data_IF_906694570941
#
_entry.id   IF_906694570941
#
_cell.length_a   1.000
_cell.length_b   1.000
_cell.length_c   1.000
_cell.angle_alpha   90.00
_cell.angle_beta   90.00
_cell.angle_gamma   90.00
#
_symmetry.space_group_name_H-M   'P 1'
#
loop_
_entity.id
_entity.type
_entity.pdbx_description
1 polymer ?
#
# COMPACT_ATOMS: atom_id res chain seq x y z
N UNK A 1 30.64 8.94 4.34
CA UNK A 1 29.74 9.87 3.72
C UNK A 1 29.37 8.35 2.26
N UNK A 2 30.49 8.33 1.56
CA UNK A 2 30.27 7.39 0.01
C UNK A 2 29.33 5.91 0.74
N UNK A 3 30.21 5.51 1.17
CA UNK A 3 30.07 4.03 1.96
C UNK A 3 28.99 4.17 2.23
N UNK A 4 28.15 5.02 3.45
CA UNK A 4 26.69 5.04 3.99
C UNK A 4 25.97 4.90 3.20
N UNK A 5 25.92 5.96 2.32
CA UNK A 5 25.27 5.92 0.82
C UNK A 5 24.82 4.89 -0.01
N UNK A 6 26.00 3.50 -0.04
CA UNK A 6 25.71 2.36 -0.53
C UNK A 6 25.44 1.65 0.51
N UNK A 7 25.72 1.50 1.46
CA UNK A 7 25.18 0.47 2.67
C UNK A 7 23.63 0.81 2.71
N UNK A 8 23.21 2.29 2.85
CA UNK A 8 21.50 2.11 2.94
C UNK A 8 21.31 2.23 1.88
N UNK A 9 21.76 2.33 0.55
CA UNK A 9 20.50 1.65 -0.69
C UNK A 9 20.66 -0.26 -0.85
N UNK A 10 22.15 -0.46 -0.22
CA UNK A 10 21.89 -2.55 -0.42
C UNK A 10 20.24 -2.13 0.91
N UNK A 11 20.55 -2.03 2.08
CA UNK A 11 19.46 -2.15 2.83
C UNK A 11 18.06 -2.15 2.64
N UNK A 12 17.29 -1.09 1.97
CA UNK A 12 16.52 0.00 1.67
C UNK A 12 16.57 -1.04 -0.26
N UNK A 13 16.92 -1.60 -0.88
CA UNK A 13 16.52 -2.67 -2.17
C UNK A 13 16.88 -1.76 -3.42
N UNK A 14 18.08 -0.56 -2.82
CA UNK A 14 17.85 0.48 -4.12
C UNK A 14 16.65 1.17 -4.34
N UNK A 15 15.53 1.63 -3.80
CA UNK A 15 14.10 2.02 -3.19
C UNK A 15 13.69 3.51 -3.67
N UNK A 16 15.39 3.83 -2.55
CA UNK A 16 15.61 5.66 -2.54
C UNK A 16 16.02 6.22 -3.47
N UNK A 17 15.63 7.43 -3.90
CA UNK A 17 16.52 8.56 -4.82
C UNK A 17 16.66 9.35 -4.00
N UNK A 18 17.22 10.58 -4.65
CA UNK A 18 17.96 11.63 -3.64
C UNK A 18 16.94 11.82 -2.77
N UNK A 19 15.50 12.30 -3.15
CA UNK A 19 15.15 13.01 -1.90
C UNK A 19 14.82 12.38 -0.75
N UNK A 20 14.42 10.85 -0.24
CA UNK A 20 14.93 9.81 0.72
C UNK A 20 16.15 9.84 1.15
N UNK A 21 17.41 9.81 0.39
CA UNK A 21 18.65 9.47 0.61
C UNK A 21 19.40 10.16 1.26
N UNK A 22 18.34 11.39 0.98
CA UNK A 22 19.13 13.31 1.91
C UNK A 22 18.22 13.39 3.41
N UNK A 23 17.49 12.32 3.43
CA UNK A 23 16.62 12.36 4.58
C UNK A 23 17.38 11.41 5.86
N UNK A 24 17.74 10.34 5.14
CA UNK A 24 18.86 9.48 5.66
C UNK A 24 19.98 10.01 6.45
N UNK A 25 20.66 10.97 4.97
CA UNK A 25 21.50 11.39 5.23
C UNK A 25 22.01 12.64 6.83
N UNK A 26 20.99 13.03 6.55
CA UNK A 26 20.83 14.45 7.14
C UNK A 26 20.11 13.70 8.71
N UNK A 27 19.54 12.68 8.87
CA UNK A 27 19.23 11.83 10.44
C UNK A 27 20.48 11.42 10.79
N UNK A 28 21.90 11.75 10.14
CA UNK A 28 22.75 10.46 10.69
C UNK A 28 23.95 11.92 10.71
N UNK A 29 23.73 13.05 10.78
CA UNK A 29 24.17 14.23 10.83
C UNK A 29 24.86 15.14 9.78
N UNK A 30 24.71 14.25 8.50
CA UNK A 30 25.31 14.66 7.66
C UNK A 30 24.34 16.14 6.93
N UNK A 31 25.10 17.33 7.14
CA UNK A 31 24.08 18.44 6.31
C UNK A 31 23.92 18.00 4.87
N UNK A 32 23.03 17.73 4.76
CA UNK A 32 23.03 17.40 2.88
C UNK A 32 22.28 18.23 1.96
N UNK A 33 22.13 18.65 1.05
CA UNK A 33 21.16 19.47 0.36
C UNK A 33 20.31 18.45 -1.16
N UNK A 34 19.65 18.62 -1.65
CA UNK A 34 19.41 17.77 -2.61
C UNK A 34 20.30 17.28 -3.65
N UNK A 35 20.45 18.47 -4.52
CA UNK A 35 21.39 18.51 -5.42
C UNK A 35 22.85 17.89 -5.22
N UNK A 36 23.37 18.38 -3.91
CA UNK A 36 24.69 17.55 -3.48
C UNK A 36 24.53 15.58 -2.88
N UNK A 37 23.40 15.60 -2.29
CA UNK A 37 22.81 13.95 -1.82
C UNK A 37 22.97 13.59 -3.50
N UNK A 38 22.41 14.08 -4.64
CA UNK A 38 22.21 13.43 -6.10
C UNK A 38 23.97 13.26 -6.71
N UNK A 39 24.58 14.13 -6.71
CA UNK A 39 26.31 13.87 -6.57
C UNK A 39 26.78 12.95 -6.12
N UNK A 40 26.45 12.87 -4.71
CA UNK A 40 27.33 12.02 -3.63
C UNK A 40 26.46 10.46 -4.45
N UNK A 41 25.38 10.55 -4.31
CA UNK A 41 24.78 9.22 -4.98
C UNK A 41 25.31 8.60 -5.96
N UNK A 42 25.79 9.59 -7.39
CA UNK A 42 26.35 9.38 -8.39
C UNK A 42 27.63 8.68 -8.28
N UNK A 43 28.70 9.34 -7.11
CA UNK A 43 30.01 9.32 -7.13
C UNK A 43 30.13 7.50 -6.29
N UNK A 44 28.98 7.41 -5.33
CA UNK A 44 28.94 6.24 -4.88
C UNK A 44 28.34 5.09 -6.31
N UNK A 45 27.95 5.46 -7.15
CA UNK A 45 27.78 4.55 -8.34
C UNK A 45 25.84 4.24 -7.78
N UNK A 46 25.39 4.59 -6.89
CA UNK A 46 24.45 4.14 -6.35
C UNK A 46 22.95 4.70 -7.10
N UNK A 47 22.44 4.19 -8.23
CA UNK A 47 21.13 4.46 -8.75
C UNK A 47 19.91 3.51 -8.33
N UNK A 48 18.93 4.62 -8.06
CA UNK A 48 17.43 4.20 -7.63
C UNK A 48 16.37 3.14 -8.81
N UNK A 49 15.88 2.51 -8.08
CA UNK A 49 14.56 1.95 -9.21
C UNK A 49 13.75 2.72 -9.77
N UNK A 50 13.67 2.69 -11.01
CA UNK A 50 12.38 3.77 -11.84
C UNK A 50 11.49 2.84 -12.04
N UNK A 51 10.24 3.58 -11.92
CA UNK A 51 9.04 3.10 -12.84
C UNK A 51 9.11 2.45 -14.32
N UNK A 52 8.72 1.51 -14.90
CA UNK A 52 8.53 0.98 -15.87
C UNK A 52 7.44 1.54 -16.22
N UNK A 53 7.39 2.08 -17.91
CA UNK A 53 6.21 2.50 -18.38
C UNK A 53 4.82 1.35 -18.31
N UNK A 54 3.89 2.20 -18.03
CA UNK A 54 2.58 1.67 -17.78
C UNK A 54 1.79 1.16 -19.15
N UNK A 55 1.58 0.01 -19.21
CA UNK A 55 0.42 -0.62 -20.25
C UNK A 55 -0.97 -0.47 -19.76
N UNK A 56 -1.87 0.39 -20.41
CA UNK A 56 -3.43 0.46 -20.35
C UNK A 56 -4.40 -0.57 -20.66
N UNK A 57 -5.05 -1.03 -19.28
CA UNK A 57 -6.44 -2.21 -19.47
C UNK A 57 -7.42 -1.60 -19.84
N UNK A 58 -8.43 -1.89 -20.57
CA UNK A 58 -10.08 -1.49 -20.71
C UNK A 58 -10.53 -2.34 -19.22
N UNK A 59 -11.50 -0.99 -18.83
CA UNK A 59 -12.46 -1.76 -18.00
C UNK A 59 -13.62 -2.30 -18.48
N UNK A 60 -13.83 -2.98 -17.91
CA UNK A 60 -15.47 -4.12 -17.93
C UNK A 60 -16.34 -3.90 -17.39
N UNK A 61 -17.58 -3.26 -17.51
CA UNK A 61 -18.65 -2.87 -16.18
C UNK A 61 -19.95 -3.96 -16.10
N UNK A 62 -20.05 -4.57 -15.10
CA UNK A 62 -21.33 -5.07 -14.88
C UNK A 62 -21.93 -4.63 -13.54
N UNK A 63 -23.65 -3.99 -13.63
CA UNK A 63 -24.12 -3.06 -12.93
C UNK A 63 -24.27 -4.15 -11.36
N UNK A 64 -23.53 -3.57 -10.32
CA UNK A 64 -23.97 -4.02 -9.04
C UNK A 64 -24.75 -2.93 -8.06
N UNK A 65 -25.50 -2.84 -7.29
CA UNK A 65 -25.80 -2.34 -5.95
C UNK A 65 -24.53 -1.59 -5.36
N UNK A 66 -24.56 -0.30 -5.24
CA UNK A 66 -22.86 0.51 -4.32
C UNK A 66 -23.80 1.15 -3.66
N UNK A 67 -22.76 1.03 -2.64
CA UNK A 67 -22.87 2.02 -1.60
C UNK A 67 -22.09 3.22 -2.21
N UNK A 68 -22.87 4.40 -1.33
CA UNK A 68 -22.34 5.96 -1.32
C UNK A 68 -20.54 6.53 -1.61
N UNK A 69 -20.59 7.07 -1.95
CA UNK A 69 -18.92 7.90 -1.64
C UNK A 69 -19.01 8.65 -0.34
N UNK A 70 -18.53 8.12 0.48
CA UNK A 70 -18.48 8.84 1.66
C UNK A 70 -16.97 9.78 2.15
N UNK A 71 -15.89 9.12 1.49
CA UNK A 71 -15.32 9.38 1.87
C UNK A 71 -14.74 10.89 0.86
N UNK A 72 -15.01 10.78 -0.28
CA UNK A 72 -14.94 12.39 -1.24
C UNK A 72 -13.42 12.64 -1.02
N UNK A 73 -12.88 11.88 -1.53
CA UNK A 73 -11.21 12.32 -1.74
C UNK A 73 -10.56 12.72 -0.20
N UNK A 74 -10.76 12.79 0.91
CA UNK A 74 -10.47 13.41 2.20
C UNK A 74 -9.79 12.69 2.96
N UNK A 75 -8.60 12.66 1.85
CA UNK A 75 -7.50 11.40 2.31
C UNK A 75 -6.12 11.73 3.51
N UNK A 76 -6.47 13.16 3.63
CA UNK A 76 -5.76 13.58 4.82
C UNK A 76 -5.67 13.91 6.38
N UNK A 77 -4.98 13.60 6.80
CA UNK A 77 -5.18 13.79 8.76
C UNK A 77 -6.13 12.95 9.54
N UNK A 78 -6.26 11.53 8.76
CA UNK A 78 -7.02 10.68 9.77
C UNK A 78 -6.22 10.49 11.22
N UNK A 79 -7.58 9.80 12.00
CA UNK A 79 -7.55 9.03 13.39
C UNK A 79 -7.37 8.12 12.36
N UNK A 80 -6.10 7.12 13.07
CA UNK A 80 -5.73 5.97 13.15
C UNK A 80 -6.99 4.91 13.23
N UNK A 81 -7.07 3.53 12.58
CA UNK A 81 -8.31 3.17 12.81
C UNK A 81 -9.60 3.50 11.97
N UNK A 82 -10.01 5.07 11.43
CA UNK A 82 -11.03 5.49 11.38
C UNK A 82 -11.79 5.13 9.94
N UNK A 83 -10.67 5.01 8.97
CA UNK A 83 -10.78 5.02 7.51
C UNK A 83 -9.56 4.22 7.09
N UNK A 84 -10.28 2.80 6.69
CA UNK A 84 -9.45 1.86 6.10
C UNK A 84 -9.63 2.07 4.18
N UNK A 85 -8.42 1.63 3.45
CA UNK A 85 -8.58 1.85 1.91
C UNK A 85 -8.57 0.18 1.57
N UNK A 86 -9.22 -0.23 0.33
CA UNK A 86 -8.85 -1.41 -0.03
C UNK A 86 -8.70 -1.38 -1.46
N UNK A 87 -7.89 -2.23 -2.26
CA UNK A 87 -7.83 -2.73 -3.37
C UNK A 87 -7.36 -3.83 -3.86
N UNK A 88 -7.17 -4.74 -5.34
CA UNK A 88 -6.99 -5.57 -5.57
C UNK A 88 -6.07 -5.54 -6.66
N UNK A 89 -4.93 -6.42 -6.58
CA UNK A 89 -3.88 -6.02 -7.42
C UNK A 89 -3.54 -7.59 -7.96
N UNK A 90 -3.16 -8.01 -9.28
CA UNK A 90 -2.96 -9.44 -9.89
C UNK A 90 -1.15 -9.34 -10.36
N UNK A 91 -0.93 -10.63 -10.03
CA UNK A 91 0.28 -10.90 -10.32
C UNK A 91 0.79 -12.25 -11.00
N UNK A 92 1.51 -12.35 -12.02
CA UNK A 92 1.86 -13.05 -13.03
C UNK A 92 2.64 -14.18 -12.29
N UNK A 93 2.53 -15.17 -12.64
CA UNK A 93 3.52 -16.40 -12.17
C UNK A 93 3.22 -17.39 -13.10
N UNK A 94 4.77 -18.41 -13.31
CA UNK A 94 4.64 -19.50 -14.79
C UNK A 94 3.14 -20.43 -14.77
N UNK A 95 2.35 -20.43 -13.24
CA UNK A 95 1.34 -21.28 -12.45
C UNK A 95 -0.16 -20.37 -13.25
N UNK A 96 -0.13 -19.26 -13.61
CA UNK A 96 -1.25 -18.03 -13.76
C UNK A 96 -1.34 -17.01 -13.22
N UNK A 97 -2.44 -16.62 -12.64
CA UNK A 97 -2.45 -14.95 -12.16
C UNK A 97 -2.62 -15.47 -10.48
N UNK A 98 -1.76 -14.56 -9.73
CA UNK A 98 -2.43 -14.79 -8.18
C UNK A 98 -2.79 -12.95 -7.72
N UNK A 99 -3.73 -13.03 -7.25
CA UNK A 99 -4.69 -11.67 -6.63
C UNK A 99 -4.77 -11.46 -5.18
N UNK A 100 -3.79 -10.42 -5.39
CA UNK A 100 -3.61 -9.63 -3.58
C UNK A 100 -4.66 -8.76 -3.59
N UNK A 101 -5.38 -9.08 -2.25
CA UNK A 101 -6.44 -8.05 -1.53
C UNK A 101 -5.20 -7.40 -0.61
N UNK A 102 -5.45 -6.25 -1.16
CA UNK A 102 -4.59 -4.82 0.74
C UNK A 102 -5.48 -4.10 1.05
N UNK A 103 -5.55 -4.02 2.36
CA UNK A 103 -6.16 -2.84 3.29
C UNK A 103 -5.36 -2.38 3.82
N UNK A 104 -5.27 -0.77 3.84
CA UNK A 104 -4.61 0.22 4.36
C UNK A 104 -5.09 1.21 5.05
N UNK A 105 -4.34 1.89 6.23
CA UNK A 105 -4.81 2.97 7.38
C UNK A 105 -4.95 4.05 6.65
N UNK A 106 -5.68 4.86 6.30
CA UNK A 106 -5.59 6.17 5.48
C UNK A 106 -4.63 7.42 6.51
N UNK A 107 -4.67 6.88 8.15
CA UNK A 107 -4.09 8.15 8.81
C UNK A 107 -2.26 7.68 9.18
N UNK A 108 -1.88 6.43 9.10
CA UNK A 108 -0.73 6.01 9.32
C UNK A 108 -0.15 5.53 8.11
N UNK A 109 -1.16 5.40 6.81
CA UNK A 109 -0.46 4.41 5.72
C UNK A 109 0.25 3.54 6.07
N UNK A 110 -0.32 2.86 6.75
CA UNK A 110 0.50 1.46 7.63
C UNK A 110 -0.71 0.41 6.31
N UNK A 111 0.14 -0.34 6.10
CA UNK A 111 -0.78 -1.62 5.51
C UNK A 111 -1.16 -2.96 7.03
N UNK A 112 -2.89 -2.50 7.06
CA UNK A 112 -3.32 -3.19 8.29
C UNK A 112 -2.89 -4.69 7.97
N UNK A 113 -3.88 -5.29 6.58
CA UNK A 113 -4.58 -6.56 6.03
C UNK A 113 -3.94 -6.99 4.71
N UNK A 114 -3.63 -7.88 4.66
CA UNK A 114 -4.26 -8.77 3.28
C UNK A 114 -4.51 -10.00 2.88
N UNK A 115 -4.90 -10.45 2.10
CA UNK A 115 -4.85 -11.35 1.87
C UNK A 115 -4.60 -12.09 0.19
N UNK A 116 -4.02 -13.31 -0.05
CA UNK A 116 -3.29 -13.75 -1.83
C UNK A 116 -4.19 -14.98 -2.11
N UNK A 117 -4.59 -14.72 -3.19
CA UNK A 117 -5.63 -16.26 -3.50
C UNK A 117 -4.96 -16.44 -5.36
N UNK A 118 -5.49 -17.54 -5.62
CA UNK A 118 -5.80 -17.91 -7.12
C UNK A 118 -6.78 -17.16 -7.87
N UNK A 119 -8.12 -16.95 -7.15
CA UNK A 119 -9.11 -16.29 -7.88
C UNK A 119 -9.71 -14.74 -6.97
N UNK A 120 -9.74 -13.93 -7.88
CA UNK A 120 -9.87 -12.46 -7.55
C UNK A 120 -11.76 -13.06 -6.95
N UNK A 121 -12.09 -13.17 -6.10
CA UNK A 121 -13.44 -13.37 -5.88
C UNK A 121 -13.60 -12.59 -4.54
N UNK A 122 -15.12 -12.49 -4.06
CA UNK A 122 -15.28 -11.52 -2.75
C UNK A 122 -14.91 -12.62 -1.16
N UNK A 123 -14.35 -13.58 -1.39
CA UNK A 123 -13.96 -14.05 -0.10
C UNK A 123 -11.97 -13.84 -0.05
N UNK A 124 -11.69 -13.29 -1.04
CA UNK A 124 -10.48 -12.91 -0.88
C UNK A 124 -10.19 -11.37 -0.44
N UNK A 125 -11.21 -10.40 -0.59
CA UNK A 125 -11.49 -9.30 0.08
C UNK A 125 -11.72 -9.29 1.02
N UNK A 126 -12.93 -10.02 1.81
CA UNK A 126 -13.42 -10.24 2.70
C UNK A 126 -12.01 -11.17 4.21
N UNK A 127 -11.25 -11.83 3.47
CA UNK A 127 -10.22 -12.70 4.48
C UNK A 127 -9.00 -11.12 4.40
N UNK A 128 -8.95 -10.25 3.75
CA UNK A 128 -7.81 -9.24 3.68
C UNK A 128 -8.64 -8.19 4.14
N UNK A 129 -9.80 -7.97 4.61
CA UNK A 129 -10.13 -7.21 5.57
C UNK A 129 -10.51 -7.74 6.88
N UNK A 130 -10.80 -9.09 7.06
CA UNK A 130 -10.70 -9.70 8.56
C UNK A 130 -9.73 -10.15 9.27
N UNK A 131 -8.47 -10.12 8.48
CA UNK A 131 -7.22 -10.42 8.29
C UNK A 131 -6.70 -9.24 9.52
N UNK A 132 -7.47 -7.76 8.76
CA UNK A 132 -7.15 -6.47 9.47
C UNK A 132 -7.58 -6.11 10.41
N UNK A 133 -9.15 -6.30 10.76
CA UNK A 133 -10.11 -6.22 12.14
C UNK A 133 -9.09 -7.32 13.46
N UNK A 134 -8.74 -8.51 12.67
CA UNK A 134 -8.25 -9.07 13.56
C UNK A 134 -7.08 -8.61 14.49
N UNK A 135 -6.19 -8.32 13.26
CA UNK A 135 -5.05 -8.09 13.92
C UNK A 135 -4.97 -6.30 14.79
N UNK A 136 -5.65 -5.71 14.13
CA UNK A 136 -5.62 -4.23 14.63
C UNK A 136 -6.63 -3.61 15.53
N UNK A 137 -8.10 -4.45 15.53
CA UNK A 137 -9.37 -4.66 16.90
C UNK A 137 -9.37 -3.16 16.78
N UNK A 138 -9.87 -2.31 15.69
CA UNK A 138 -10.29 -0.99 15.50
C UNK A 138 -11.56 -1.12 16.12
N UNK A 139 -11.96 0.20 16.34
CA UNK A 139 -13.84 0.35 16.95
C UNK A 139 -14.76 0.24 15.26
N UNK A 140 -14.97 -0.59 14.72
CA UNK A 140 -15.54 -1.09 13.91
C UNK A 140 -16.72 -0.26 13.85
N UNK A 141 -17.34 0.12 14.70
CA UNK A 141 -18.59 1.20 14.84
C UNK A 141 -18.17 2.80 14.04
N UNK A 142 -17.32 2.97 14.21
CA UNK A 142 -16.18 4.29 13.95
C UNK A 142 -15.36 4.31 12.68
N UNK A 143 -15.44 2.66 11.76
CA UNK A 143 -14.46 2.33 10.95
C UNK A 143 -15.52 2.53 9.57
N UNK A 144 -14.83 3.04 8.63
CA UNK A 144 -14.94 3.64 7.58
C UNK A 144 -13.63 2.33 6.35
N UNK A 145 -14.85 1.56 5.86
CA UNK A 145 -14.16 0.84 4.88
C UNK A 145 -14.02 1.43 3.35
N UNK A 146 -13.39 1.51 2.15
CA UNK A 146 -13.25 2.42 0.84
C UNK A 146 -12.69 1.89 -0.22
N UNK A 147 -13.18 1.10 -0.90
CA UNK A 147 -12.89 0.71 -2.74
C UNK A 147 -13.35 1.49 -3.41
N UNK A 148 -12.61 1.00 -4.87
CA UNK A 148 -13.60 0.64 -5.69
C UNK A 148 -14.79 0.24 -5.99
N UNK A 149 -15.33 0.37 -7.29
CA UNK A 149 -16.71 -0.48 -7.32
C UNK A 149 -16.23 -2.00 -8.06
N UNK A 150 -15.79 -2.52 -7.92
CA UNK A 150 -14.96 -3.81 -8.08
C UNK A 150 -16.12 -4.98 -7.45
N UNK A 151 -16.23 -5.74 -8.35
CA UNK A 151 -17.79 -6.65 -7.99
C UNK A 151 -17.19 -7.65 -7.14
N UNK A 152 -15.84 -7.82 -6.29
CA UNK A 152 -16.04 -8.50 -5.34
C UNK A 152 -16.03 -7.77 -3.81
N UNK A 153 -15.94 -6.42 -4.10
CA UNK A 153 -17.01 -5.67 -2.98
C UNK A 153 -17.98 -5.39 -3.27
N UNK A 154 -18.82 -5.24 -4.25
CA UNK A 154 -20.10 -5.19 -4.60
C UNK A 154 -21.01 -6.86 -3.73
N UNK A 155 -20.40 -7.81 -3.63
CA UNK A 155 -20.45 -9.41 -3.46
C UNK A 155 -21.15 -9.28 -2.23
N UNK A 156 -22.56 -9.80 -2.13
CA UNK A 156 -23.05 -10.58 -0.79
C UNK A 156 -21.91 -10.74 0.40
N UNK A 157 -21.44 -11.75 -0.08
CA UNK A 157 -20.52 -12.31 0.97
C UNK A 157 -19.39 -11.24 1.67
N UNK A 158 -19.08 -10.12 1.23
CA UNK A 158 -18.47 -8.87 1.39
C UNK A 158 -19.34 -7.64 2.56
N UNK A 159 -20.31 -7.84 1.33
CA UNK A 159 -21.35 -6.42 2.33
C UNK A 159 -22.22 -7.02 3.29
N UNK A 160 -21.96 -8.30 3.37
CA UNK A 160 -22.45 -8.90 5.03
C UNK A 160 -21.79 -8.86 6.27
N UNK A 161 -19.90 -9.39 5.41
CA UNK A 161 -19.11 -9.30 6.82
C UNK A 161 -19.34 -7.96 7.27
N UNK A 162 -18.98 -6.93 6.38
CA UNK A 162 -19.21 -5.19 6.88
C UNK A 162 -20.25 -4.95 7.64
N UNK A 163 -21.56 -5.69 7.24
CA UNK A 163 -22.39 -4.83 8.15
C UNK A 163 -22.55 -6.03 9.50
N UNK A 164 -22.14 -7.22 9.59
CA UNK A 164 -22.63 -7.93 10.94
C UNK A 164 -21.76 -7.23 11.51
N UNK A 165 -19.73 -7.37 11.19
CA UNK A 165 -18.89 -6.31 11.86
C UNK A 165 -19.18 -5.04 12.29
N UNK A 166 -20.23 -3.75 11.43
CA UNK A 166 -20.75 -2.95 11.65
C UNK A 166 -20.06 -1.52 11.17
N UNK A 167 -19.18 -2.26 10.27
CA UNK A 167 -17.91 -1.28 9.26
C UNK A 167 -18.76 -0.85 8.22
N UNK A 168 -18.63 0.63 8.09
CA UNK A 168 -19.22 1.99 7.35
C UNK A 168 -18.58 1.17 5.63
N UNK A 169 -19.11 0.84 4.83
CA UNK A 169 -18.58 0.41 3.74
C UNK A 169 -18.66 1.74 2.65
N UNK A 170 -18.10 2.45 2.25
CA UNK A 170 -17.99 3.67 0.76
C UNK A 170 -17.17 3.40 -0.34
N UNK A 171 -17.53 3.57 -1.61
CA UNK A 171 -17.10 3.28 -3.03
C UNK A 171 -16.97 4.37 -3.29
N UNK A 172 -15.53 4.33 -4.41
CA UNK A 172 -15.39 5.55 -5.41
C UNK A 172 -16.35 5.67 -6.55
N UNK A 173 -16.59 6.77 -7.35
CA UNK A 173 -17.70 6.97 -7.98
C UNK A 173 -16.93 6.40 -9.43
N UNK A 174 -18.53 5.91 -10.32
CA UNK A 174 -17.66 4.88 -11.52
C UNK A 174 -16.59 5.95 -11.96
N UNK A 175 -16.04 5.14 -13.04
CA UNK A 175 -14.40 6.32 -13.78
C UNK A 175 -13.72 7.45 -12.92
N UNK A 176 -14.11 7.39 -11.87
CA UNK A 176 -13.14 8.59 -10.94
C UNK A 176 -12.00 7.49 -10.24
N UNK A 177 -11.20 6.98 -11.09
CA UNK A 177 -9.92 6.51 -10.36
C UNK A 177 -9.28 6.99 -9.22
N UNK A 178 -9.24 8.69 -9.53
CA UNK A 178 -8.50 9.51 -8.52
C UNK A 178 -9.17 9.02 -6.87
N UNK A 179 -10.64 8.77 -6.85
CA UNK A 179 -11.04 8.55 -5.18
C UNK A 179 -10.28 7.17 -4.39
N UNK A 180 -9.70 6.67 -5.22
CA UNK A 180 -8.63 5.29 -4.34
C UNK A 180 -7.09 5.47 -4.70
N UNK A 181 -6.86 6.80 -5.11
CA UNK A 181 -5.34 6.97 -5.37
C UNK A 181 -3.96 6.39 -4.28
N UNK A 182 -4.33 6.30 -3.32
CA UNK A 182 -4.02 5.84 -2.04
C UNK A 182 -3.59 4.35 -2.28
N UNK A 183 -4.28 3.81 -2.39
CA UNK A 183 -4.41 2.19 -3.07
C UNK A 183 -3.30 1.96 -3.96
N UNK A 184 -4.01 2.90 -5.39
CA UNK A 184 -3.01 2.87 -6.52
C UNK A 184 -1.17 2.73 -6.36
N UNK A 185 -1.33 3.97 -5.83
CA UNK A 185 0.03 4.50 -5.49
C UNK A 185 0.97 3.35 -4.72
N UNK A 186 0.28 2.99 -3.45
CA UNK A 186 0.83 1.15 -2.81
C UNK A 186 0.86 0.55 -3.92
N UNK A 187 0.38 0.00 -4.46
CA UNK A 187 0.09 -1.00 -5.23
C UNK A 187 1.06 -0.53 -6.41
N UNK A 188 1.76 0.55 -7.01
CA UNK A 188 2.94 1.16 -7.86
C UNK A 188 3.89 0.84 -7.22
N UNK A 189 4.08 1.51 -6.12
CA UNK A 189 5.13 0.99 -4.89
C UNK A 189 5.76 -0.47 -4.77
N UNK A 190 4.41 -1.45 -4.83
CA UNK A 190 5.11 -2.75 -4.95
C UNK A 190 5.30 -3.30 -5.53
N UNK A 191 4.65 -3.18 -6.73
CA UNK A 191 4.90 -3.56 -8.27
C UNK A 191 6.76 -2.90 -8.68
N UNK A 192 6.79 -1.78 -8.60
CA UNK A 192 7.86 -0.97 -9.14
C UNK A 192 9.13 -1.26 -7.48
N UNK A 193 9.28 -1.39 -6.91
CA UNK A 193 10.24 -1.52 -5.91
C UNK A 193 10.39 -3.22 -5.98
N UNK A 194 9.65 -3.86 -6.10
CA UNK A 194 9.58 -5.24 -5.67
C UNK A 194 9.22 -6.49 -6.76
N UNK A 195 7.94 -6.41 -7.19
CA UNK A 195 7.59 -7.46 -8.37
C UNK A 195 7.90 -7.68 -9.57
N UNK A 196 7.74 -5.94 -10.51
CA UNK A 196 8.19 -6.25 -11.74
C UNK A 196 9.48 -6.29 -12.32
N UNK A 197 10.65 -7.01 -11.17
CA UNK A 197 11.71 -7.45 -11.31
C UNK A 197 12.06 -8.43 -11.39
N UNK A 198 11.51 -9.60 -10.91
CA UNK A 198 11.39 -10.96 -10.71
C UNK A 198 9.92 -11.77 -11.32
N UNK A 199 10.44 -13.27 -11.80
CA UNK A 199 9.66 -14.08 -11.96
C UNK A 199 9.33 -14.75 -11.47
N UNK A 200 8.03 -15.24 -10.93
CA UNK A 200 7.41 -15.81 -9.69
C UNK A 200 6.92 -17.47 -10.55
N UNK A 201 7.74 -18.67 -9.78
CA UNK A 201 7.56 -19.66 -10.38
C UNK A 201 6.15 -20.43 -9.80
N UNK A 202 5.69 -19.76 -8.24
CA UNK A 202 4.73 -20.79 -7.95
C UNK A 202 3.86 -19.88 -6.97
N UNK A 203 2.95 -20.05 -6.07
CA UNK A 203 2.24 -18.99 -5.33
C UNK A 203 2.87 -18.90 -3.89
N UNK A 204 3.53 -19.62 -3.55
CA UNK A 204 4.51 -19.37 -2.42
C UNK A 204 5.74 -18.56 -2.66
N UNK A 205 6.34 -18.71 -3.84
CA UNK A 205 7.44 -17.30 -3.93
C UNK A 205 6.43 -16.04 -3.99
N UNK A 206 5.28 -16.16 -4.08
CA UNK A 206 4.60 -14.87 -4.40
C UNK A 206 4.26 -14.43 -2.74
N UNK A 207 3.61 -15.16 -2.16
CA UNK A 207 3.85 -14.65 -0.74
C UNK A 207 4.94 -14.69 0.00
N UNK A 208 5.95 -15.46 -0.26
CA UNK A 208 7.36 -14.30 0.69
C UNK A 208 7.94 -13.37 0.34
N UNK A 209 7.53 -13.09 -1.12
CA UNK A 209 7.91 -11.47 -1.63
C UNK A 209 6.95 -10.62 -1.22
N UNK A 210 5.59 -11.07 -1.24
CA UNK A 210 4.80 -10.07 -0.55
C UNK A 210 4.96 -9.52 0.59
N UNK A 211 4.78 -11.15 1.61
CA UNK A 211 5.38 -10.72 3.08
C UNK A 211 6.46 -9.93 3.14
N UNK A 212 7.62 -9.96 2.36
CA UNK A 212 8.73 -9.18 2.62
C UNK A 212 8.68 -8.18 2.56
N UNK A 213 7.83 -7.32 1.34
CA UNK A 213 7.49 -5.97 0.63
C UNK A 213 6.78 -5.56 1.57
N UNK A 214 5.43 -6.07 2.29
CA UNK A 214 4.72 -5.29 3.06
C UNK A 214 5.52 -5.56 4.54
N UNK A 215 6.36 -5.99 5.39
CA UNK A 215 7.45 -5.89 6.34
C UNK A 215 8.24 -4.53 5.53
N UNK A 216 9.11 -5.02 4.54
CA UNK A 216 9.77 -3.10 4.13
C UNK A 216 8.79 -2.19 4.47
N UNK A 217 8.12 -2.39 3.67
CA UNK A 217 6.82 -1.03 3.20
C UNK A 217 6.26 -0.44 5.18
N UNK A 218 5.81 -1.11 5.93
CA UNK A 218 5.48 -0.53 7.08
C UNK A 218 6.61 -0.26 7.92
N UNK A 219 7.45 -1.04 8.08
CA UNK A 219 8.81 -0.64 9.14
C UNK A 219 9.99 -0.18 8.87
N UNK A 220 10.45 -0.11 7.50
CA UNK A 220 11.59 0.24 6.89
C UNK A 220 11.59 1.08 5.98
N UNK A 221 10.50 1.31 5.37
CA UNK A 221 10.11 2.38 3.99
C UNK A 221 9.85 3.55 4.76
N UNK A 222 10.31 5.21 4.43
CA UNK A 222 10.20 6.38 5.05
C UNK A 222 8.83 6.47 3.89
N UNK A 223 7.91 7.72 4.05
CA UNK A 223 6.98 8.02 3.50
C UNK A 223 6.56 9.69 3.59
N UNK A 224 7.06 10.02 2.26
CA UNK A 224 7.12 11.57 2.32
C UNK A 224 5.51 12.51 3.06
N UNK A 225 4.66 11.83 2.61
CA UNK A 225 2.96 12.02 2.99
C UNK A 225 3.10 11.80 4.53
N UNK A 226 3.86 11.66 4.82
CA UNK A 226 3.60 11.35 6.74
C UNK A 226 5.21 12.15 7.47
N UNK A 227 5.50 12.41 7.03
CA UNK A 227 6.94 13.61 7.45
C UNK A 227 8.52 12.43 7.24
N UNK A 228 8.31 11.69 6.85
CA UNK A 228 9.04 10.86 5.97
C UNK A 228 9.72 9.77 7.55
N UNK A 229 8.65 9.71 8.19
CA UNK A 229 8.28 8.73 9.23
C UNK A 229 7.97 7.41 8.61
N UNK A 230 8.32 5.91 9.00
CA UNK A 230 7.79 4.39 8.54
C UNK A 230 5.96 4.89 9.11
N UNK A 231 5.31 3.87 8.10
CA UNK A 231 4.16 3.55 8.43
C UNK A 231 3.50 2.94 10.32
N UNK A 232 4.68 2.20 10.51
CA UNK A 232 4.54 1.50 11.95
C UNK A 232 4.74 3.10 13.10
N UNK A 233 5.99 4.34 12.59
CA UNK A 233 6.32 4.97 13.72
C UNK A 233 5.43 5.97 13.59
N UNK A 234 4.45 6.13 12.03
CA UNK A 234 3.15 7.18 12.33
C UNK A 234 2.12 6.75 13.13
N UNK A 235 1.50 5.38 13.09
CA UNK A 235 0.66 4.45 13.97
C UNK A 235 0.93 4.99 15.22
N UNK A 236 2.53 4.33 15.48
CA UNK A 236 2.20 5.31 17.48
C UNK A 236 2.25 6.28 17.85
N UNK A 237 2.62 7.09 16.68
CA UNK A 237 2.97 8.71 16.78
C UNK A 237 1.28 8.75 17.09
N UNK A 238 0.61 8.51 16.18
CA UNK A 238 -1.10 9.08 16.13
C UNK A 238 -1.76 8.67 17.75
N UNK A 239 -1.05 7.08 18.03
CA UNK A 239 -1.79 6.11 19.02
C UNK A 239 -1.77 7.32 20.30
N UNK A 240 -0.30 8.16 20.16
CA UNK A 240 -0.17 8.81 21.78
C UNK A 240 -1.23 10.22 21.65
N UNK A 241 -1.82 10.21 20.63
CA UNK A 241 -2.24 11.94 20.55
C UNK A 241 -4.18 11.59 20.50
N UNK A 242 -4.35 9.98 20.17
CA UNK A 242 -5.48 9.48 20.41
C UNK A 242 -6.12 9.29 21.99
#
# INVERSE_FOLDING_TARGET
MIKFIKQTAIEVGHTYGKRRMRVVLNSQGYNVGVYQTATLMEKANVVAIRPRKRHYYPKTGLMFKKAKNLLNREFEQRSINTHWVGDITYIKTYQGWRYLASVLDLGSKQLVGWALSKQPNAQLTKDALSNAVARHQPNTNQLMFHSDQGVQYCANAFTQYCKQTKITQSMSRRGHCWDNAVMERFFRSLKTEKLNYQSFANHSEVVENVESYIYFYNYKRIHSAIGYLTPTQKMAELKKVA
#
